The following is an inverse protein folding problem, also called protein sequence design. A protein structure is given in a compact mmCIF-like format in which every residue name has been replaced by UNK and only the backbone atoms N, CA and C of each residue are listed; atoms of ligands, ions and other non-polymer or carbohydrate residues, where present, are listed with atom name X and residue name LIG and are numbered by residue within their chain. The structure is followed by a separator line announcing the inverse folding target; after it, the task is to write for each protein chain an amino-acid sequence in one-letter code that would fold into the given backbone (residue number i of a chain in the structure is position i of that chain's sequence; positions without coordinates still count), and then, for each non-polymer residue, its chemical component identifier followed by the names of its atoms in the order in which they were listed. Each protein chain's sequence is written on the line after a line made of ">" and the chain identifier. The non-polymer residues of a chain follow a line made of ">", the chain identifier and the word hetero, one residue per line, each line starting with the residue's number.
data_IF_007673774766
#
_entry.id   IF_007673774766
#
_cell.length_a   1.000
_cell.length_b   1.000
_cell.length_c   1.000
_cell.angle_alpha   90.00
_cell.angle_beta   90.00
_cell.angle_gamma   90.00
#
_symmetry.space_group_name_H-M   'P 1'
#
loop_
_entity.id
_entity.type
_entity.pdbx_description
1 polymer ?
#
# COMPACT_ATOMS: atom_id res chain seq x y z
N UNK A 1 8.35 8.30 -23.41
CA UNK A 1 6.36 8.83 -23.21
C UNK A 1 5.63 7.26 -23.01
N UNK A 2 5.08 6.78 -22.00
CA UNK A 2 4.23 5.65 -21.99
C UNK A 2 2.87 5.97 -22.72
N UNK A 3 3.30 5.31 -23.73
CA UNK A 3 2.13 5.51 -25.49
C UNK A 3 1.11 4.44 -25.20
N UNK A 4 0.93 3.65 -23.87
CA UNK A 4 -0.42 2.66 -23.88
C UNK A 4 -1.04 2.86 -22.44
N UNK A 5 -2.00 2.75 -22.60
CA UNK A 5 -2.87 2.55 -21.06
C UNK A 5 -2.14 1.49 -20.38
N UNK A 6 -1.59 0.38 -20.63
CA UNK A 6 -1.06 -0.98 -19.91
C UNK A 6 0.35 -0.10 -19.38
N UNK A 7 1.00 0.43 -19.96
CA UNK A 7 2.35 0.91 -19.87
C UNK A 7 2.22 1.95 -18.56
N UNK A 8 0.80 3.31 -18.80
CA UNK A 8 0.96 4.23 -17.86
C UNK A 8 0.16 3.34 -16.29
N UNK A 9 -0.24 2.24 -16.48
CA UNK A 9 -1.27 1.51 -14.79
C UNK A 9 0.39 0.67 -14.71
N UNK A 10 1.64 -0.03 -15.31
CA UNK A 10 2.71 -0.56 -14.58
C UNK A 10 3.33 0.63 -13.78
N UNK A 11 3.93 1.42 -15.04
CA UNK A 11 4.21 3.10 -13.82
C UNK A 11 3.78 3.07 -12.75
N UNK A 12 2.35 3.27 -12.83
CA UNK A 12 1.53 3.81 -11.65
C UNK A 12 1.78 2.62 -10.58
N UNK A 13 2.00 1.24 -10.88
CA UNK A 13 1.99 -0.05 -9.49
C UNK A 13 3.19 0.17 -9.23
N UNK A 14 4.73 0.35 -10.33
CA UNK A 14 5.90 0.61 -9.84
C UNK A 14 6.22 1.93 -8.85
N UNK A 15 5.59 3.03 -9.38
CA UNK A 15 5.49 4.05 -8.22
C UNK A 15 4.99 3.90 -6.79
N UNK A 16 3.61 3.53 -6.59
CA UNK A 16 2.69 2.92 -5.63
C UNK A 16 3.86 1.83 -4.64
N UNK A 17 4.17 1.03 -5.37
CA UNK A 17 5.06 -0.30 -4.49
C UNK A 17 6.48 0.84 -4.11
N UNK A 18 7.19 1.62 -4.77
CA UNK A 18 8.24 2.54 -4.37
C UNK A 18 8.33 3.13 -2.84
N UNK A 19 6.67 3.66 -2.95
CA UNK A 19 6.06 4.75 -2.01
C UNK A 19 5.99 3.55 -0.78
N UNK A 20 5.26 2.62 -0.51
CA UNK A 20 5.66 1.53 0.70
C UNK A 20 6.62 0.95 0.84
N UNK A 21 7.48 0.75 0.09
CA UNK A 21 8.49 -0.78 0.26
C UNK A 21 9.79 0.32 0.51
N UNK A 22 9.97 2.13 0.01
CA UNK A 22 10.70 2.73 0.49
C UNK A 22 10.80 3.67 1.59
N UNK A 23 11.59 4.52 1.05
CA UNK A 23 11.37 5.94 2.45
C UNK A 23 10.12 6.65 1.84
N UNK A 24 8.99 6.32 0.92
CA UNK A 24 8.05 6.85 0.55
C UNK A 24 6.83 7.56 1.93
N UNK A 25 5.93 7.79 1.45
CA UNK A 25 4.28 8.62 2.75
C UNK A 25 3.31 7.61 1.85
N UNK A 26 2.98 6.46 2.66
CA UNK A 26 2.20 5.46 2.38
C UNK A 26 0.60 6.47 2.83
N UNK A 27 0.22 7.83 2.93
CA UNK A 27 -0.43 8.67 2.46
C UNK A 27 -1.16 8.95 1.90
N UNK A 28 -0.17 8.98 0.87
CA UNK A 28 -0.52 9.61 -1.35
C UNK A 28 -0.86 8.31 -1.74
N UNK A 29 -0.69 7.30 -1.55
CA UNK A 29 -1.62 5.91 -2.28
C UNK A 29 -3.47 6.87 -2.44
N UNK A 30 -3.50 6.01 -3.43
CA UNK A 30 -5.44 5.93 -3.79
C UNK A 30 -5.83 4.74 -2.77
N UNK A 31 -7.06 4.51 -2.60
CA UNK A 31 -7.38 3.34 -1.75
C UNK A 31 -6.96 1.85 -2.21
N UNK A 32 -7.03 2.23 -3.58
CA UNK A 32 -7.31 0.91 -4.61
C UNK A 32 -5.56 0.37 -4.19
N UNK A 33 -4.88 1.40 -4.63
CA UNK A 33 -3.35 0.94 -4.56
C UNK A 33 -2.65 1.17 -2.95
N UNK A 34 -3.67 1.27 -2.29
CA UNK A 34 -3.47 0.79 -0.84
C UNK A 34 -3.97 -0.70 -0.15
N UNK A 35 -4.90 -1.33 -0.73
CA UNK A 35 -5.21 -2.31 -0.43
C UNK A 35 -4.76 -3.33 -1.37
N UNK A 36 -4.01 -3.09 -2.73
CA UNK A 36 -3.08 -3.43 -3.24
C UNK A 36 -2.02 -4.30 -2.66
N UNK A 37 -1.44 -3.36 -2.37
CA UNK A 37 -0.15 -3.32 -1.11
C UNK A 37 -0.33 -3.88 0.34
N UNK A 38 -1.44 -4.15 0.93
CA UNK A 38 -1.78 -4.29 1.70
C UNK A 38 -1.87 -6.26 2.01
N UNK A 39 -2.32 -6.04 0.39
CA UNK A 39 -2.34 -7.48 0.01
C UNK A 39 -1.12 -8.07 0.39
N UNK A 40 -0.48 -7.21 -0.80
CA UNK A 40 1.20 -8.21 -1.04
C UNK A 40 1.89 -7.86 0.35
N UNK A 41 1.63 -7.41 1.11
CA UNK A 41 2.47 -7.36 2.47
C UNK A 41 2.43 -8.18 3.54
N UNK A 42 0.69 -8.71 3.67
CA UNK A 42 0.07 -9.88 4.02
C UNK A 42 0.72 -10.87 4.05
N UNK A 43 0.64 -10.84 2.85
CA UNK A 43 1.55 -12.53 1.77
C UNK A 43 2.76 -12.72 2.32
N UNK A 44 3.76 -11.68 2.36
CA UNK A 44 5.04 -11.82 2.93
C UNK A 44 5.09 -11.65 4.29
N UNK A 45 4.44 -10.91 5.18
CA UNK A 45 4.20 -11.43 6.64
C UNK A 45 3.90 -12.89 6.60
N UNK A 46 3.13 -13.70 5.88
CA UNK A 46 2.72 -14.85 6.44
C UNK A 46 4.13 -16.12 5.81
N UNK A 47 4.69 -15.57 5.14
CA UNK A 47 6.02 -16.15 4.38
C UNK A 47 6.84 -15.77 5.20
N UNK A 48 6.88 -15.25 6.36
CA UNK A 48 7.91 -14.92 7.53
C UNK A 48 8.41 -13.49 7.29
N UNK A 49 8.81 -13.16 6.60
CA UNK A 49 8.81 -11.06 6.28
C UNK A 49 8.02 -10.42 7.84
N UNK A 50 9.08 -9.03 7.82
CA UNK A 50 8.38 -8.21 8.78
C UNK A 50 6.82 -8.23 8.36
N UNK A 51 6.28 -8.20 9.48
CA UNK A 51 4.74 -7.87 9.12
C UNK A 51 4.35 -6.25 9.52
N UNK A 52 5.85 -5.22 9.65
CA UNK A 52 5.42 -3.84 9.84
C UNK A 52 5.01 -2.90 9.02
N UNK A 53 5.01 -3.47 7.63
CA UNK A 53 4.32 -2.29 6.41
C UNK A 53 3.44 -2.88 6.77
N UNK A 54 2.58 -4.37 6.79
CA UNK A 54 1.17 -4.71 6.85
C UNK A 54 0.33 -3.53 8.03
N UNK A 55 0.77 -3.47 9.13
CA UNK A 55 0.38 -2.93 10.06
C UNK A 55 0.57 -1.87 10.05
N UNK A 56 1.32 -0.82 9.21
CA UNK A 56 1.95 1.00 8.68
C UNK A 56 0.20 0.85 7.43
N UNK A 57 -0.07 -0.46 6.75
CA UNK A 57 -1.12 0.06 6.09
C UNK A 57 -2.50 -0.30 6.31
N UNK A 58 -2.71 -0.87 7.57
CA UNK A 58 -3.75 -1.37 7.94
C UNK A 58 -4.17 -0.19 9.04
N UNK A 59 -3.17 0.41 9.24
CA UNK A 59 -3.84 1.95 10.40
C UNK A 59 -3.74 2.91 9.40
N UNK A 60 -3.21 2.82 8.01
CA UNK A 60 -3.51 4.25 7.30
C UNK A 60 -5.24 3.67 7.03
N UNK A 61 -5.80 2.47 6.66
CA UNK A 61 -7.03 2.22 6.19
C UNK A 61 -8.22 2.70 7.15
N UNK A 62 -7.56 2.48 8.30
CA UNK A 62 -8.37 2.49 9.50
C UNK A 62 -8.59 4.01 10.05
N UNK A 63 -7.57 5.01 9.34
CA UNK A 63 -7.78 6.08 9.25
C UNK A 63 -8.59 7.29 8.57
N UNK A 64 -8.26 6.67 7.20
CA UNK A 64 -9.51 6.96 6.11
C UNK A 64 -10.70 6.15 6.17
N UNK A 65 -11.07 5.30 7.16
CA UNK A 65 -12.70 5.22 7.01
C UNK A 65 -12.64 5.56 8.53
N UNK A 66 -12.17 6.25 9.40
CA UNK A 66 -12.46 7.05 10.47
C UNK A 66 -12.49 6.31 11.72
N UNK A 67 -12.22 5.20 11.82
CA UNK A 67 -11.86 4.04 12.88
C UNK A 67 -10.48 4.59 13.51
N UNK A 68 -10.11 5.73 13.25
CA UNK A 68 -8.64 6.03 13.94
C UNK A 68 -9.49 6.59 15.66
N UNK A 69 -9.65 5.91 16.36
CA UNK A 69 -9.90 6.15 17.78
C UNK A 69 -11.14 4.58 18.46
N UNK A 70 -10.64 3.92 17.75
CA UNK A 70 -11.58 2.70 18.40
C UNK A 70 -10.50 1.21 18.53
N UNK A 71 -9.88 0.74 19.49
CA UNK A 71 -8.80 -0.32 19.18
C UNK A 71 -9.11 -1.19 18.22
N UNK A 72 -8.26 -1.80 17.54
CA UNK A 72 -8.77 -2.96 16.61
C UNK A 72 -8.04 -4.15 17.59
#
# INVERSE_FOLDING_TARGET
>A
MATTSAERMRWKRARDRGMVWGEGDESQLSDTALIEQLAIAYQKAREGQGNAIALGLLREIAARIGLSGKSL
#
